data_IF_198008353096
#
_entry.id   IF_198008353096
#
_cell.length_a   1.000
_cell.length_b   1.000
_cell.length_c   1.000
_cell.angle_alpha   90.00
_cell.angle_beta   90.00
_cell.angle_gamma   90.00
#
_symmetry.space_group_name_H-M   'P 1'
#
loop_
_entity.id
_entity.type
_entity.pdbx_description
1 polymer ?
#
# COMPACT_ATOMS: atom_id res chain seq x y z
N UNK A 1 7.07 11.86 30.39
CA UNK A 1 6.79 10.46 29.49
C UNK A 1 8.27 9.64 29.79
N UNK A 2 8.02 8.72 30.63
CA UNK A 2 9.54 8.00 30.91
C UNK A 2 10.07 7.50 29.71
N UNK A 3 10.71 7.48 28.94
CA UNK A 3 11.46 6.42 27.49
C UNK A 3 10.55 5.07 28.25
N UNK A 4 9.65 4.24 26.98
CA UNK A 4 9.25 3.10 26.77
C UNK A 4 11.02 2.32 26.51
N UNK A 5 10.68 0.88 26.65
CA UNK A 5 12.32 -0.07 26.70
C UNK A 5 13.36 0.70 25.28
N UNK A 6 14.48 0.88 24.67
CA UNK A 6 14.88 1.21 23.35
C UNK A 6 14.67 0.43 22.35
N UNK A 7 13.99 -0.66 22.68
CA UNK A 7 13.77 -1.49 21.34
C UNK A 7 12.51 -1.62 20.77
N UNK A 8 11.39 -0.96 22.02
CA UNK A 8 10.01 -0.71 21.26
C UNK A 8 9.78 0.73 20.80
N UNK A 9 8.78 0.79 19.59
CA UNK A 9 8.20 1.84 19.65
C UNK A 9 6.66 2.30 19.73
N UNK A 10 6.34 3.18 20.21
CA UNK A 10 5.24 3.58 20.32
C UNK A 10 4.74 3.95 18.45
N UNK A 11 3.69 3.47 18.47
CA UNK A 11 3.36 3.30 17.28
C UNK A 11 1.49 3.79 17.68
N UNK A 12 0.84 4.96 16.61
CA UNK A 12 -0.71 5.58 16.51
C UNK A 12 -0.99 5.08 15.25
N UNK A 13 -1.81 3.72 15.23
CA UNK A 13 -1.86 3.54 13.78
C UNK A 13 -3.80 4.31 13.75
N UNK A 14 -3.98 5.39 12.57
CA UNK A 14 -5.13 5.56 12.64
C UNK A 14 -5.86 4.71 11.26
N UNK A 15 -7.00 4.87 11.71
CA UNK A 15 -7.92 4.03 10.50
C UNK A 15 -8.91 4.70 10.01
N UNK A 16 -9.08 5.25 8.75
CA UNK A 16 -10.06 5.86 8.41
C UNK A 16 -11.50 4.98 7.11
N UNK A 17 -12.56 5.51 7.28
CA UNK A 17 -13.18 5.08 6.63
C UNK A 17 -14.38 6.00 5.75
N UNK A 18 -14.50 5.75 4.41
CA UNK A 18 -15.33 6.36 3.55
C UNK A 18 -16.89 5.84 3.24
N UNK A 19 -17.89 6.08 4.15
CA UNK A 19 -19.48 5.28 3.78
C UNK A 19 -19.72 6.16 2.63
N UNK A 20 -19.15 7.28 1.94
CA UNK A 20 -19.95 7.67 0.97
C UNK A 20 -18.75 8.32 0.05
N UNK A 21 -19.55 8.45 -1.20
CA UNK A 21 -18.20 9.30 -2.11
C UNK A 21 -18.40 10.79 -1.61
N UNK A 22 -16.81 11.47 -1.71
CA UNK A 22 -16.51 12.17 -1.65
C UNK A 22 -17.31 13.64 -2.87
N UNK A 23 -18.04 14.69 -1.83
CA UNK A 23 -18.92 15.36 -2.77
C UNK A 23 -17.98 16.62 -3.56
N UNK A 24 -16.59 16.93 -3.06
CA UNK A 24 -15.82 17.49 -3.82
C UNK A 24 -15.08 16.89 -5.40
N UNK A 25 -15.06 17.74 -5.71
CA UNK A 25 -14.06 17.84 -7.28
C UNK A 25 -12.68 16.02 -7.09
N UNK A 26 -12.56 15.52 -8.12
CA UNK A 26 -10.87 14.39 -7.93
C UNK A 26 -10.00 15.47 -8.04
N UNK A 27 -9.26 15.11 -7.22
CA UNK A 27 -7.45 15.70 -7.03
C UNK A 27 -6.95 16.65 -8.53
N UNK A 28 -6.77 17.54 -8.49
CA UNK A 28 -5.64 18.40 -9.66
C UNK A 28 -4.54 16.67 -9.51
N UNK A 29 -4.65 16.60 -10.72
CA UNK A 29 -2.70 15.66 -10.63
C UNK A 29 -1.90 16.78 -10.99
N UNK A 30 -0.82 16.45 -9.89
CA UNK A 30 0.30 17.41 -9.96
C UNK A 30 1.03 17.48 -11.62
N UNK A 31 1.49 18.43 -11.80
CA UNK A 31 2.16 18.74 -12.77
C UNK A 31 3.45 18.11 -13.09
N UNK A 32 3.74 17.71 -14.27
CA UNK A 32 4.64 16.74 -14.39
C UNK A 32 4.69 15.62 -14.91
N UNK A 33 5.64 14.56 -15.43
CA UNK A 33 5.31 13.53 -15.05
C UNK A 33 4.90 12.17 -14.06
N UNK A 34 3.56 12.31 -13.73
CA UNK A 34 3.39 11.73 -12.72
C UNK A 34 2.44 10.99 -13.40
N UNK A 35 2.00 9.60 -12.77
CA UNK A 35 1.51 8.73 -13.26
C UNK A 35 1.14 7.72 -12.04
N UNK A 36 -0.43 7.19 -11.29
CA UNK A 36 -0.40 5.68 -10.90
C UNK A 36 -0.85 4.94 -11.70
N UNK A 37 -0.30 3.79 -11.39
CA UNK A 37 -0.40 2.28 -12.48
C UNK A 37 -0.56 1.29 -11.80
N UNK A 38 -1.94 0.73 -11.74
CA UNK A 38 -2.11 -0.60 -11.85
C UNK A 38 -1.03 -1.64 -11.66
N UNK A 39 -0.02 -1.85 -10.82
CA UNK A 39 0.88 -3.66 -11.09
C UNK A 39 0.66 -4.65 -11.53
N UNK A 40 -0.32 -4.73 -12.27
CA UNK A 40 -1.02 -6.36 -12.61
C UNK A 40 0.25 -7.48 -12.99
N UNK A 41 0.04 -8.49 -12.39
CA UNK A 41 1.08 -9.60 -12.12
C UNK A 41 1.98 -9.41 -11.52
N UNK A 42 1.97 -8.57 -10.22
CA UNK A 42 2.70 -8.24 -10.01
C UNK A 42 3.92 -9.27 -9.45
N UNK A 43 5.08 -9.04 -9.43
CA UNK A 43 5.78 -10.44 -8.75
C UNK A 43 6.02 -9.94 -7.74
N UNK A 44 6.35 -11.07 -6.63
CA UNK A 44 6.89 -10.65 -5.19
C UNK A 44 8.28 -10.05 -5.02
N UNK A 45 8.95 -10.46 -6.10
CA UNK A 45 10.24 -9.54 -5.83
C UNK A 45 10.12 -7.41 -6.10
N UNK A 46 9.33 -7.36 -6.75
CA UNK A 46 8.79 -5.62 -7.24
C UNK A 46 7.95 -5.61 -5.68
N UNK A 47 6.73 -6.10 -5.38
CA UNK A 47 6.56 -6.05 -4.01
C UNK A 47 7.57 -5.98 -2.62
N UNK A 48 8.23 -6.51 -3.00
CA UNK A 48 9.64 -6.19 -1.93
C UNK A 48 10.38 -5.48 -1.95
N UNK A 49 10.39 -4.64 -3.20
CA UNK A 49 11.01 -3.93 -3.70
C UNK A 49 10.68 -2.40 -3.50
N UNK A 50 9.16 -2.09 -3.44
CA UNK A 50 8.33 -1.08 -3.15
C UNK A 50 8.14 -1.18 -1.19
N UNK A 51 7.98 -2.10 -1.07
CA UNK A 51 7.67 -2.17 0.57
C UNK A 51 8.83 -1.81 0.91
N UNK A 52 10.11 -2.45 0.55
CA UNK A 52 11.38 -2.04 1.54
C UNK A 52 11.85 -0.53 1.22
N UNK A 53 12.13 0.06 -0.60
CA UNK A 53 12.29 1.14 -0.45
C UNK A 53 11.14 2.43 0.27
N UNK A 54 9.86 2.35 -0.34
CA UNK A 54 8.97 3.53 0.21
C UNK A 54 8.74 3.19 1.80
N UNK A 55 9.04 1.80 2.25
CA UNK A 55 8.36 1.95 3.86
C UNK A 55 9.80 1.91 4.66
N UNK A 56 11.17 2.05 4.38
CA UNK A 56 11.94 2.03 4.90
C UNK A 56 12.25 3.06 6.10
N UNK A 57 12.35 4.25 5.22
CA UNK A 57 12.20 5.33 6.47
C UNK A 57 11.39 5.29 7.94
N UNK A 58 10.23 4.65 7.30
CA UNK A 58 8.96 4.54 8.32
C UNK A 58 8.94 2.61 8.87
N UNK A 59 10.22 2.30 9.23
CA UNK A 59 9.88 1.30 9.72
C UNK A 59 9.09 0.08 9.63
N UNK A 60 8.29 0.25 8.46
CA UNK A 60 7.55 -0.78 7.98
C UNK A 60 8.25 -2.01 8.14
N UNK A 61 7.22 -2.65 8.79
CA UNK A 61 7.65 -4.14 9.29
C UNK A 61 6.86 -5.48 8.89
N UNK A 62 5.52 -5.16 9.10
CA UNK A 62 4.76 -6.35 8.94
C UNK A 62 4.62 -7.24 7.29
N UNK A 63 4.94 -6.52 6.55
CA UNK A 63 5.47 -7.20 5.42
C UNK A 63 6.55 -7.75 5.61
N UNK A 64 7.61 -7.37 5.81
CA UNK A 64 8.63 -7.80 6.04
C UNK A 64 8.92 -9.25 6.66
N UNK A 65 7.95 -8.95 7.79
CA UNK A 65 7.74 -10.84 9.09
C UNK A 65 7.39 -11.55 7.80
N UNK A 66 6.25 -11.62 6.97
CA UNK A 66 6.26 -12.42 6.18
C UNK A 66 6.63 -13.30 5.42
N UNK A 67 6.99 -14.57 5.46
CA UNK A 67 7.79 -15.22 4.23
C UNK A 67 7.32 -15.05 3.16
N UNK A 68 8.27 -15.66 2.04
CA UNK A 68 7.66 -15.61 0.50
C UNK A 68 6.02 -16.47 -0.01
N UNK A 69 5.93 -17.62 0.88
CA UNK A 69 5.44 -18.65 0.87
C UNK A 69 3.83 -18.09 1.61
N UNK A 70 3.63 -17.18 2.63
CA UNK A 70 2.83 -16.71 2.96
C UNK A 70 2.55 -15.12 2.56
N UNK A 71 3.45 -14.46 1.89
CA UNK A 71 2.91 -13.11 1.30
C UNK A 71 2.79 -13.40 -0.40
N UNK A 72 3.17 -14.30 -0.92
CA UNK A 72 3.02 -14.82 -2.31
C UNK A 72 1.17 -14.88 -2.57
N UNK A 73 0.66 -15.77 -2.02
CA UNK A 73 -0.66 -16.13 -2.10
C UNK A 73 -1.36 -14.91 -1.40
N UNK A 74 -1.41 -13.96 -0.97
CA UNK A 74 -2.15 -12.90 -0.50
C UNK A 74 -1.97 -11.53 -1.98
N UNK A 75 -0.84 -11.76 -2.58
CA UNK A 75 -0.71 -10.48 -3.63
C UNK A 75 -1.15 -11.44 -4.79
N UNK A 76 -1.51 -12.86 -4.84
CA UNK A 76 -1.97 -13.56 -6.09
C UNK A 76 -3.20 -13.72 -6.20
N UNK A 77 -4.02 -12.94 -5.08
CA UNK A 77 -5.73 -12.78 -5.19
C UNK A 77 -5.86 -12.07 -6.00
N UNK A 78 -7.49 -12.09 -6.83
CA UNK A 78 -7.33 -11.23 -7.74
C UNK A 78 -8.00 -9.74 -7.12
N UNK A 79 -8.23 -10.18 -5.81
CA UNK A 79 -9.06 -8.70 -4.90
C UNK A 79 -7.70 -7.88 -4.27
N UNK A 80 -6.44 -8.66 -4.44
CA UNK A 80 -5.37 -7.77 -4.00
C UNK A 80 -5.03 -6.86 -5.09
N UNK A 81 -5.06 -5.49 -5.13
CA UNK A 81 -4.97 -4.64 -5.83
C UNK A 81 -3.44 -3.51 -5.40
N UNK A 82 -2.77 -3.74 -6.08
CA UNK A 82 -1.34 -2.80 -5.76
C UNK A 82 -0.81 -1.66 -6.87
N UNK A 83 -1.39 -0.42 -6.38
CA UNK A 83 -1.01 0.76 -7.14
C UNK A 83 0.03 1.38 -7.20
N UNK A 84 0.59 1.91 -7.88
CA UNK A 84 2.56 2.25 -7.90
C UNK A 84 2.24 3.76 -8.44
N UNK A 85 2.38 4.97 -7.58
CA UNK A 85 2.84 6.30 -8.22
C UNK A 85 4.04 6.53 -8.45
N UNK A 86 4.15 6.57 -9.36
CA UNK A 86 5.68 7.00 -10.55
C UNK A 86 5.58 8.66 -10.51
N UNK A 87 6.73 8.99 -10.41
CA UNK A 87 7.53 10.50 -10.31
C UNK A 87 8.60 10.30 -11.40
N UNK A 88 8.28 10.76 -13.01
CA UNK A 88 9.86 10.82 -13.97
C UNK A 88 9.84 9.21 -14.37
N UNK A 89 9.23 8.42 -13.69
CA UNK A 89 9.34 6.70 -14.57
C UNK A 89 10.21 6.35 -13.35
N UNK A 90 9.99 6.73 -11.96
CA UNK A 90 10.59 6.02 -11.09
C UNK A 90 9.51 6.30 -9.61
N UNK A 91 9.46 4.80 -9.54
CA UNK A 91 8.67 4.67 -7.80
C UNK A 91 8.71 5.75 -6.96
N UNK A 92 7.49 6.68 -6.51
CA UNK A 92 7.89 7.34 -5.50
C UNK A 92 6.68 6.59 -4.12
N UNK A 93 5.69 5.88 -4.12
CA UNK A 93 5.11 5.25 -3.45
C UNK A 93 4.22 4.27 -3.74
N UNK A 94 3.65 3.78 -3.41
CA UNK A 94 2.27 2.60 -3.57
C UNK A 94 0.88 2.12 -2.21
N UNK A 95 0.40 1.99 -2.88
CA UNK A 95 -0.71 1.65 -1.81
C UNK A 95 -1.17 0.06 -2.29
N UNK A 96 -1.95 -0.65 -1.07
CA UNK A 96 -2.33 -2.18 -1.54
C UNK A 96 -3.59 -2.05 -0.88
N UNK A 97 -4.49 -2.39 -1.55
CA UNK A 97 -6.10 -2.73 -1.41
C UNK A 97 -6.25 -3.85 -1.50
N UNK A 98 -6.95 -4.29 -0.40
CA UNK A 98 -8.21 -5.53 0.00
C UNK A 98 -9.46 -4.79 -0.68
N UNK A 99 -9.76 -5.80 -1.70
CA UNK A 99 -10.95 -5.61 -2.56
C UNK A 99 -12.00 -6.80 -2.05
N UNK A 100 -11.96 -7.64 -1.32
CA UNK A 100 -12.47 -8.69 -0.81
C UNK A 100 -13.95 -8.84 -0.55
N UNK A 101 -13.83 -7.66 0.37
CA UNK A 101 -15.14 -7.60 1.21
C UNK A 101 -16.16 -6.44 -0.41
N UNK A 102 -15.70 -5.76 -0.78
CA UNK A 102 -16.78 -5.43 -2.00
C UNK A 102 -16.68 -6.43 -3.34
N UNK A 103 -15.81 -7.06 -3.69
CA UNK A 103 -16.42 -8.26 -4.41
C UNK A 103 -17.83 -8.94 -3.38
N UNK A 104 -17.38 -9.52 -2.32
CA UNK A 104 -18.69 -10.38 -1.98
C UNK A 104 -20.13 -9.21 -1.48
N UNK A 105 -19.97 -8.11 -1.55
CA UNK A 105 -21.02 -7.64 -1.21
C UNK A 105 -21.44 -6.90 -2.93
N UNK A 106 -20.85 -7.42 -4.13
CA UNK A 106 -21.43 -7.31 -5.44
C UNK A 106 -21.19 -5.47 -5.38
N UNK A 107 -20.31 -5.02 -5.07
CA UNK A 107 -19.95 -4.02 -5.10
C UNK A 107 -18.65 -3.36 -6.69
N UNK A 108 -18.29 -4.41 -6.63
CA UNK A 108 -17.08 -4.88 -7.97
C UNK A 108 -17.52 -5.92 -9.00
#
# INVERSE_FOLDING_TARGET
MTPSNPRKLDVVVSFLEMPAPPERAPATIPPGKVAIVRAENLTLSFYRYLYDTVGEPWLWWQRRLMSDDELGPILALPETHVYVLYVAGVPAGFAELDLGDLEENGVI
#
